data_IF_852103280398
#
_entry.id   IF_852103280398
#
_cell.length_a   1.000
_cell.length_b   1.000
_cell.length_c   1.000
_cell.angle_alpha   90.00
_cell.angle_beta   90.00
_cell.angle_gamma   90.00
#
_symmetry.space_group_name_H-M   'P 1'
#
loop_
_entity.id
_entity.type
_entity.pdbx_description
1 polymer ?
#
# COMPACT_ATOMS: atom_id res chain seq x y z
N UNK A 1 -19.11 2.53 3.78
CA UNK A 1 -18.51 3.57 3.83
C UNK A 1 -17.11 3.12 4.76
N UNK A 2 -16.14 3.14 4.54
CA UNK A 2 -14.87 2.97 5.10
C UNK A 2 -14.54 3.42 6.21
N UNK A 3 -14.84 3.49 7.68
CA UNK A 3 -14.41 3.69 8.79
C UNK A 3 -13.10 4.48 9.07
N UNK A 4 -12.56 5.50 9.36
CA UNK A 4 -11.19 5.97 9.44
C UNK A 4 -11.15 5.17 10.80
N UNK A 5 -9.81 4.99 11.48
CA UNK A 5 -9.13 4.44 13.19
C UNK A 5 -9.64 5.30 13.87
N UNK A 6 -9.82 4.93 15.09
CA UNK A 6 -10.87 5.39 16.01
C UNK A 6 -9.68 6.62 16.59
N UNK A 7 -8.41 6.32 16.79
CA UNK A 7 -7.51 7.34 17.26
C UNK A 7 -6.70 7.67 16.02
N UNK A 8 -5.55 8.80 16.66
CA UNK A 8 -4.34 8.98 15.35
C UNK A 8 -3.40 8.38 16.16
N UNK A 9 -2.56 7.43 15.74
CA UNK A 9 -1.04 6.99 16.19
C UNK A 9 -1.67 5.86 16.38
N UNK A 10 -0.39 4.85 17.11
CA UNK A 10 -0.41 3.40 18.00
C UNK A 10 -1.28 3.49 18.51
N UNK A 11 -2.36 3.07 18.85
CA UNK A 11 -2.80 2.17 20.02
C UNK A 11 -3.10 0.60 19.75
N UNK A 12 -3.08 -0.33 20.83
CA UNK A 12 -3.55 -1.98 20.93
C UNK A 12 -4.15 -2.30 19.66
N UNK A 13 -5.36 -2.06 19.48
CA UNK A 13 -6.23 -2.46 18.17
C UNK A 13 -5.95 -1.73 16.96
N UNK A 14 -5.63 -0.80 16.82
CA UNK A 14 -5.08 -0.17 15.59
C UNK A 14 -5.60 -0.81 14.29
N UNK A 15 -4.45 -2.21 14.44
CA UNK A 15 -4.67 -3.07 13.13
C UNK A 15 -5.97 -3.89 13.30
N UNK A 16 -6.31 -4.43 14.06
CA UNK A 16 -7.87 -4.91 14.23
C UNK A 16 -8.86 -3.76 13.83
N UNK A 17 -8.81 -3.01 13.88
CA UNK A 17 -9.96 -1.86 13.63
C UNK A 17 -9.74 -1.86 11.99
N UNK A 18 -8.45 -1.58 11.79
CA UNK A 18 -7.82 -1.14 10.20
C UNK A 18 -8.73 -2.44 9.05
N UNK A 19 -8.12 -3.63 9.88
CA UNK A 19 -8.84 -5.03 9.57
C UNK A 19 -10.19 -5.21 9.06
N UNK A 20 -11.00 -5.00 10.47
CA UNK A 20 -12.48 -4.58 10.29
C UNK A 20 -13.04 -3.87 9.44
N UNK A 21 -12.41 -2.26 9.38
CA UNK A 21 -12.58 -1.82 8.36
C UNK A 21 -12.38 -2.10 7.18
N UNK A 22 -11.34 -2.76 6.86
CA UNK A 22 -10.88 -3.20 5.34
C UNK A 22 -11.75 -4.45 4.57
N UNK A 23 -12.36 -5.23 6.30
CA UNK A 23 -13.24 -6.84 5.36
C UNK A 23 -14.16 -6.49 4.53
N UNK A 24 -15.55 -5.72 4.59
CA UNK A 24 -16.04 -5.77 3.65
C UNK A 24 -15.73 -5.64 2.11
N UNK A 25 -14.85 -4.68 2.24
CA UNK A 25 -14.02 -4.49 0.74
C UNK A 25 -13.18 -5.78 0.58
N UNK A 26 -12.87 -6.50 1.24
CA UNK A 26 -11.88 -7.54 0.81
C UNK A 26 -13.09 -8.69 0.32
N UNK A 27 -14.11 -8.72 1.14
CA UNK A 27 -15.04 -9.94 1.02
C UNK A 27 -16.17 -9.43 -1.10
N UNK A 28 -15.99 -8.76 -0.70
CA UNK A 28 -16.69 -8.00 -2.38
C UNK A 28 -15.55 -8.57 -3.41
N UNK A 29 -14.30 -7.91 -3.17
CA UNK A 29 -13.39 -8.34 -4.61
C UNK A 29 -13.05 -9.78 -4.19
N UNK A 30 -13.13 -10.44 -3.29
CA UNK A 30 -13.21 -12.10 -3.40
C UNK A 30 -14.64 -12.49 -3.85
N UNK A 31 -15.51 -11.87 -3.94
CA UNK A 31 -17.37 -12.47 -4.17
C UNK A 31 -17.16 -12.32 -6.19
N UNK A 32 -16.15 -10.76 -6.01
CA UNK A 32 -16.57 -10.66 -7.79
C UNK A 32 -15.20 -11.58 -8.28
N UNK A 33 -14.33 -11.59 -7.95
CA UNK A 33 -13.15 -13.03 -8.22
C UNK A 33 -13.95 -14.24 -9.02
N UNK A 34 -14.98 -14.66 -7.73
CA UNK A 34 -15.40 -15.93 -7.65
C UNK A 34 -16.96 -16.08 -8.93
N UNK A 35 -17.71 -15.09 -8.87
CA UNK A 35 -18.44 -14.93 -10.23
C UNK A 35 -18.10 -15.14 -11.07
N UNK A 36 -16.68 -14.35 -11.31
CA UNK A 36 -15.48 -14.32 -12.78
C UNK A 36 -15.00 -15.84 -13.06
N UNK A 37 -15.49 -16.90 -12.31
CA UNK A 37 -14.90 -17.75 -12.21
C UNK A 37 -14.00 -18.54 -11.75
N UNK A 38 -13.22 -17.49 -10.61
CA UNK A 38 -12.25 -17.78 -10.18
C UNK A 38 -12.11 -18.65 -9.09
N UNK A 39 -11.32 -19.98 -8.51
CA UNK A 39 -10.94 -20.71 -7.08
C UNK A 39 -10.59 -19.03 -5.95
N UNK A 40 -10.93 -19.56 -4.95
CA UNK A 40 -10.49 -18.86 -3.67
C UNK A 40 -9.03 -18.88 -3.61
N UNK A 41 -8.68 -19.84 -3.73
CA UNK A 41 -7.06 -20.05 -3.89
C UNK A 41 -6.10 -19.01 -4.50
N UNK A 42 -6.72 -19.14 -5.72
CA UNK A 42 -6.02 -18.28 -6.68
C UNK A 42 -6.59 -16.75 -6.62
N UNK A 43 -7.70 -16.32 -6.10
CA UNK A 43 -7.56 -14.86 -5.82
C UNK A 43 -6.68 -14.48 -4.56
N UNK A 44 -6.82 -15.75 -3.42
CA UNK A 44 -5.94 -15.40 -2.35
C UNK A 44 -4.10 -15.60 -2.68
N UNK A 45 -3.87 -16.13 -3.52
CA UNK A 45 -2.31 -16.15 -4.21
C UNK A 45 -2.05 -14.62 -4.96
N UNK A 46 -3.02 -14.40 -5.64
CA UNK A 46 -3.17 -13.21 -6.47
C UNK A 46 -3.05 -12.15 -5.40
N UNK A 47 -3.97 -11.65 -4.50
CA UNK A 47 -3.74 -10.76 -3.81
C UNK A 47 -2.55 -10.37 -3.22
N UNK A 48 -2.14 -11.74 -2.18
CA UNK A 48 -0.58 -11.66 -1.80
C UNK A 48 0.71 -11.26 -2.65
N UNK A 49 0.68 -11.59 -4.37
CA UNK A 49 1.08 -10.99 -5.07
C UNK A 49 1.23 -9.59 -5.22
N UNK A 50 0.19 -8.87 -5.66
CA UNK A 50 -0.02 -7.28 -5.52
C UNK A 50 0.58 -6.81 -4.56
N UNK A 51 -0.08 -7.51 -3.35
CA UNK A 51 1.10 -6.64 -2.45
C UNK A 51 2.51 -6.50 -1.98
N UNK A 52 3.14 -7.50 -2.22
CA UNK A 52 4.19 -7.56 -2.22
C UNK A 52 4.68 -6.83 -3.68
N UNK A 53 4.49 -6.91 -4.68
CA UNK A 53 4.86 -6.11 -6.33
C UNK A 53 4.36 -4.45 -5.47
N UNK A 54 3.36 -3.97 -5.17
CA UNK A 54 3.08 -2.33 -4.71
C UNK A 54 3.98 -2.44 -3.56
N UNK A 55 4.75 -3.40 -2.37
CA UNK A 55 5.63 -2.91 -1.34
C UNK A 55 7.12 -2.35 -2.03
N UNK A 56 7.10 -3.44 -2.84
CA UNK A 56 8.27 -3.40 -3.90
C UNK A 56 8.73 -2.03 -5.02
N UNK A 57 7.63 -1.68 -5.33
CA UNK A 57 8.14 -0.50 -5.94
C UNK A 57 7.56 0.80 -4.94
N UNK A 58 7.12 0.45 -4.44
CA UNK A 58 6.72 2.35 -3.33
C UNK A 58 8.49 1.96 -2.52
N UNK A 59 9.30 1.43 -2.25
CA UNK A 59 10.50 1.01 -1.70
C UNK A 59 11.59 1.57 -2.78
N UNK A 60 11.39 1.24 -4.01
CA UNK A 60 12.55 1.35 -5.21
C UNK A 60 12.09 2.91 -5.50
N UNK A 61 10.70 2.91 -6.05
CA UNK A 61 10.39 4.59 -6.48
C UNK A 61 10.89 5.58 -5.36
N UNK A 62 10.83 4.91 -3.68
CA UNK A 62 11.50 6.08 -2.42
C UNK A 62 12.75 5.94 -2.54
N UNK A 63 13.68 5.19 -2.65
CA UNK A 63 14.64 4.94 -3.32
C UNK A 63 15.55 6.71 -4.82
N UNK A 64 15.39 5.97 -5.93
CA UNK A 64 14.99 6.26 -6.83
C UNK A 64 14.88 8.16 -6.41
N UNK A 65 13.76 8.69 -5.94
CA UNK A 65 13.33 9.78 -5.58
C UNK A 65 14.44 10.84 -4.95
N UNK A 66 15.01 9.92 -3.49
CA UNK A 66 16.06 10.09 -2.91
C UNK A 66 17.32 10.22 -3.76
N UNK A 67 17.61 9.61 -4.27
CA UNK A 67 18.65 9.63 -5.21
C UNK A 67 18.39 10.94 -6.10
N UNK A 68 17.59 11.34 -6.76
CA UNK A 68 17.60 12.17 -7.56
C UNK A 68 17.47 13.61 -6.90
N UNK A 69 16.55 13.34 -5.67
CA UNK A 69 17.06 14.65 -4.75
C UNK A 69 18.70 15.19 -4.53
N UNK A 70 18.96 14.20 -3.99
CA UNK A 70 20.59 14.03 -3.56
C UNK A 70 21.70 14.46 -5.25
N UNK A 71 21.18 14.20 -6.75
CA UNK A 71 21.72 14.46 -7.74
C UNK A 71 21.13 15.59 -8.31
N UNK A 72 20.04 16.15 -7.57
CA UNK A 72 19.78 17.76 -8.04
C UNK A 72 19.98 18.83 -7.39
N UNK A 73 20.20 18.60 -5.77
CA UNK A 73 20.93 19.11 -5.26
C UNK A 73 22.58 19.45 -5.42
N UNK A 74 23.27 18.53 -6.12
CA UNK A 74 24.83 18.09 -6.80
C UNK A 74 24.48 19.53 -7.69
N UNK A 75 23.72 19.44 -8.61
CA UNK A 75 23.57 19.97 -9.78
C UNK A 75 23.23 21.26 -9.20
N UNK A 76 22.80 21.63 -8.22
CA UNK A 76 22.31 23.48 -8.52
C UNK A 76 23.71 24.60 -7.98
N UNK A 77 24.19 25.37 -8.52
CA UNK A 77 25.52 25.88 -8.52
C UNK A 77 25.11 26.97 -7.13
N UNK A 78 25.86 26.58 -6.47
CA UNK A 78 25.98 27.59 -5.32
C UNK A 78 24.82 28.92 -5.52
N UNK A 79 23.80 29.15 -5.10
CA UNK A 79 23.21 30.11 -4.32
C UNK A 79 24.46 31.13 -3.95
N UNK A 80 25.41 32.57 -4.39
CA UNK A 80 26.15 32.92 -4.37
C UNK A 80 25.63 33.70 -3.21
N UNK A 81 26.67 33.78 -1.93
CA UNK A 81 26.27 34.92 -1.22
C UNK A 81 26.79 36.10 -1.71
#
# INVERSE_FOLDING_TARGET
>A
MISPPRHDRNYPDREIDCQEAMEPGFQAIVDCMREAGWERGEVMRSLRRLIAADNMTRKENARVEAELAIARAMIRPGKAL
#
